data_IF_591170101502
#
_entry.id   IF_591170101502
#
_cell.length_a   1.000
_cell.length_b   1.000
_cell.length_c   1.000
_cell.angle_alpha   90.00
_cell.angle_beta   90.00
_cell.angle_gamma   90.00
#
_symmetry.space_group_name_H-M   'P 1'
#
loop_
_entity.id
_entity.type
_entity.pdbx_description
1 polymer ?
#
# COMPACT_ATOMS: atom_id res chain seq x y z
N UNK A 1 -10.84 10.41 17.49
CA UNK A 1 -10.09 9.10 16.96
C UNK A 1 -10.76 8.44 16.05
N UNK A 2 -9.95 7.96 15.30
CA UNK A 2 -10.18 6.86 14.16
C UNK A 2 -10.49 5.70 14.58
N UNK A 3 -11.32 4.46 14.77
CA UNK A 3 -11.30 3.02 15.11
C UNK A 3 -9.99 2.20 14.93
N UNK A 4 -9.68 1.20 15.21
CA UNK A 4 -9.22 0.19 14.85
C UNK A 4 -9.26 -0.38 13.47
N UNK A 5 -10.73 -0.48 12.78
CA UNK A 5 -11.22 -0.91 11.67
C UNK A 5 -10.47 0.56 10.97
N UNK A 6 -10.98 1.59 10.86
CA UNK A 6 -10.65 2.59 10.44
C UNK A 6 -9.27 3.37 9.92
N UNK A 7 -8.50 2.47 10.82
CA UNK A 7 -7.19 2.70 10.81
C UNK A 7 -6.37 1.66 9.81
N UNK A 8 -7.21 0.57 9.99
CA UNK A 8 -6.95 -0.24 9.06
C UNK A 8 -7.31 0.20 7.00
N UNK A 9 -8.77 0.40 7.21
CA UNK A 9 -8.90 1.02 5.94
C UNK A 9 -8.06 1.84 5.33
N UNK A 10 -7.92 3.49 6.53
CA UNK A 10 -7.14 4.20 5.71
C UNK A 10 -5.56 3.93 4.97
N UNK A 11 -5.07 3.04 6.25
CA UNK A 11 -3.52 2.44 6.17
C UNK A 11 -3.70 1.81 4.47
N UNK A 12 -4.52 0.60 4.31
CA UNK A 12 -4.66 0.10 2.79
C UNK A 12 -5.23 0.90 1.63
N UNK A 13 -6.54 1.73 2.00
CA UNK A 13 -6.44 2.98 1.03
C UNK A 13 -5.06 3.82 0.26
N UNK A 14 -4.57 3.58 1.48
CA UNK A 14 -3.07 4.31 1.07
C UNK A 14 -2.31 3.41 0.22
N UNK A 15 -2.16 2.48 0.44
CA UNK A 15 -0.96 1.10 0.06
C UNK A 15 -2.07 1.16 -1.13
N UNK A 16 -2.98 0.98 -1.54
CA UNK A 16 -3.89 1.21 -3.34
C UNK A 16 -3.97 2.27 -3.95
N UNK A 17 -3.56 3.48 -3.27
CA UNK A 17 -2.98 4.40 -4.60
C UNK A 17 -1.59 4.25 -4.63
N UNK A 18 -0.60 3.86 -3.70
CA UNK A 18 0.51 3.65 -4.24
C UNK A 18 0.87 2.59 -5.32
N UNK A 19 -0.15 1.50 -4.96
CA UNK A 19 -0.42 0.15 -5.93
C UNK A 19 -0.78 0.79 -7.14
N UNK A 20 -1.70 1.35 -7.40
CA UNK A 20 -2.13 2.33 -8.45
C UNK A 20 -1.23 2.97 -9.31
N UNK A 21 -0.42 4.05 -8.73
CA UNK A 21 0.93 4.55 -9.27
C UNK A 21 1.87 3.84 -9.69
N UNK A 22 1.92 2.77 -9.02
CA UNK A 22 2.73 2.01 -9.50
C UNK A 22 2.53 1.05 -10.87
N UNK A 23 1.39 1.07 -10.99
CA UNK A 23 0.79 0.09 -11.89
C UNK A 23 0.60 1.36 -13.71
N UNK A 24 0.97 2.41 -13.42
CA UNK A 24 1.16 3.71 -13.97
C UNK A 24 2.38 3.81 -14.71
N UNK A 25 3.47 3.53 -13.75
CA UNK A 25 4.87 3.09 -14.15
C UNK A 25 4.95 1.81 -14.90
N UNK A 26 4.71 0.95 -14.47
CA UNK A 26 4.75 -0.36 -15.37
C UNK A 26 4.03 -0.13 -16.60
N UNK A 27 2.65 1.02 -16.62
CA UNK A 27 2.55 0.75 -18.03
C UNK A 27 3.02 1.57 -19.02
N UNK A 28 3.45 2.84 -17.95
CA UNK A 28 4.77 3.86 -19.16
C UNK A 28 5.41 3.45 -19.61
N UNK A 29 6.68 2.65 -18.88
CA UNK A 29 7.66 1.52 -19.03
C UNK A 29 7.64 0.74 -20.26
N UNK A 30 6.10 0.31 -20.24
CA UNK A 30 5.85 -0.88 -21.42
C UNK A 30 5.24 0.06 -22.50
N UNK A 31 4.64 1.22 -22.49
CA UNK A 31 4.07 1.53 -24.09
C UNK A 31 4.27 2.96 -24.31
N UNK A 32 4.99 3.92 -23.30
CA UNK A 32 4.66 5.10 -23.50
C UNK A 32 6.03 5.91 -23.41
N UNK A 33 7.26 4.67 -22.36
CA UNK A 33 8.70 5.71 -21.92
C UNK A 33 10.04 5.78 -23.06
N UNK A 34 9.93 7.48 -23.14
CA UNK A 34 11.11 7.51 -24.40
C UNK A 34 12.10 6.93 -24.25
N UNK A 35 13.02 7.04 -25.09
CA UNK A 35 14.72 6.42 -25.45
C UNK A 35 15.37 7.12 -24.31
N UNK A 36 16.31 6.64 -23.29
CA UNK A 36 16.69 7.07 -22.51
C UNK A 36 16.39 7.54 -20.92
N UNK A 37 15.36 7.26 -20.88
CA UNK A 37 14.54 7.41 -19.18
C UNK A 37 14.00 6.52 -18.69
N UNK A 38 14.88 5.20 -19.06
CA UNK A 38 15.13 3.58 -18.05
C UNK A 38 15.51 4.05 -17.43
N UNK A 39 16.61 3.94 -16.85
CA UNK A 39 16.91 4.73 -15.76
C UNK A 39 16.56 5.61 -14.39
N UNK A 40 16.01 6.80 -14.68
CA UNK A 40 14.95 7.18 -13.86
C UNK A 40 13.88 6.51 -13.05
N UNK A 41 13.12 5.43 -14.30
CA UNK A 41 11.76 5.04 -14.71
C UNK A 41 12.11 3.77 -13.47
N UNK A 42 13.17 2.87 -13.71
CA UNK A 42 13.90 1.75 -12.86
C UNK A 42 14.06 2.72 -11.02
N UNK A 43 14.54 3.50 -11.03
CA UNK A 43 14.41 4.45 -9.83
C UNK A 43 13.48 4.41 -8.89
N UNK A 44 12.49 5.07 -9.94
CA UNK A 44 11.00 5.47 -8.90
C UNK A 44 10.03 4.06 -8.88
N UNK A 45 10.56 3.22 -9.61
CA UNK A 45 9.74 1.78 -9.72
C UNK A 45 9.87 1.24 -8.57
N UNK A 46 11.45 1.12 -8.17
CA UNK A 46 12.49 0.63 -6.73
C UNK A 46 11.51 1.32 -5.58
N UNK A 47 11.82 2.57 -5.39
CA UNK A 47 11.60 3.39 -4.14
C UNK A 47 9.39 3.08 -3.85
N UNK A 48 8.99 2.99 -5.33
CA UNK A 48 7.71 2.90 -4.67
C UNK A 48 7.33 1.55 -4.48
N UNK A 49 7.82 0.49 -5.03
CA UNK A 49 7.98 -0.97 -4.64
C UNK A 49 8.60 -1.22 -3.10
N UNK A 50 9.24 -0.24 -2.57
CA UNK A 50 9.95 -0.27 -1.32
C UNK A 50 9.05 0.56 -0.28
N UNK A 51 8.74 1.37 -0.68
CA UNK A 51 7.57 2.06 0.26
C UNK A 51 6.19 1.11 0.44
N UNK A 52 5.79 0.79 -0.54
CA UNK A 52 4.76 -0.11 -0.37
C UNK A 52 4.90 -1.30 0.32
N UNK A 53 5.88 -2.25 0.15
CA UNK A 53 6.66 -3.03 1.25
C UNK A 53 6.55 -2.42 2.88
N UNK A 54 7.32 -1.58 2.94
CA UNK A 54 7.56 -0.78 4.21
C UNK A 54 6.06 -1.00 5.15
N UNK A 55 5.00 -0.31 4.06
CA UNK A 55 3.82 0.23 4.63
C UNK A 55 3.37 -1.34 4.76
N UNK A 56 3.30 -2.65 3.97
CA UNK A 56 2.90 -3.47 4.05
C UNK A 56 3.29 -4.57 5.01
N UNK A 57 4.27 -4.18 5.80
CA UNK A 57 4.97 -5.03 6.97
C UNK A 57 5.10 -3.88 8.08
N UNK A 58 3.92 -2.89 7.68
CA UNK A 58 4.08 -2.01 9.25
C UNK A 58 3.60 -3.00 10.60
N UNK A 59 4.43 -3.08 11.83
CA UNK A 59 3.41 -3.59 13.14
C UNK A 59 2.79 -3.12 13.51
N UNK A 60 2.09 -1.79 13.19
CA UNK A 60 0.88 -0.95 13.92
C UNK A 60 -0.05 -2.34 13.16
N UNK A 61 0.09 -2.77 11.92
CA UNK A 61 -1.19 -3.20 11.25
C UNK A 61 -1.26 -4.67 12.43
N UNK A 62 -0.85 -5.11 12.41
CA UNK A 62 -0.77 -6.33 13.74
C UNK A 62 -1.97 -5.83 15.16
N UNK A 63 -1.26 -4.55 15.41
CA UNK A 63 -1.78 -4.11 17.20
C UNK A 63 -3.65 -3.73 16.43
N UNK A 64 -3.76 -2.87 15.34
CA UNK A 64 -5.08 -2.62 14.34
C UNK A 64 -5.85 -3.62 14.87
N UNK A 65 -4.92 -4.81 13.83
CA UNK A 65 -6.14 -6.13 13.58
C UNK A 65 -6.44 -6.83 15.27
N UNK A 66 -5.41 -6.90 15.71
CA UNK A 66 -5.82 -7.62 17.61
C UNK A 66 -7.03 -6.56 18.00
N UNK A 67 -6.27 -4.97 17.77
CA UNK A 67 -7.55 -4.14 18.46
C UNK A 67 -8.96 -4.66 17.74
N UNK A 68 -9.33 -4.72 16.49
CA UNK A 68 -10.38 -4.59 15.97
C UNK A 68 -10.69 -5.72 15.81
N UNK A 69 -10.22 -6.94 16.24
CA UNK A 69 -10.86 -8.27 16.26
C UNK A 69 -11.35 -8.48 18.04
N UNK A 70 -10.84 -7.88 18.52
CA UNK A 70 -11.22 -7.36 19.63
C UNK A 70 -12.82 -6.71 20.00
N UNK A 71 -12.96 -5.73 19.46
CA UNK A 71 -14.14 -4.83 19.22
C UNK A 71 -14.89 -5.50 18.53
N UNK A 72 -14.79 -6.34 17.46
CA UNK A 72 -16.10 -6.85 16.45
C UNK A 72 -17.15 -7.35 17.76
N UNK A 73 -16.66 -8.06 18.38
CA UNK A 73 -17.40 -8.46 19.62
C UNK A 73 -17.60 -10.17 18.93
N UNK A 74 -17.82 -11.09 19.34
CA UNK A 74 -18.23 -12.36 19.68
C UNK A 74 -19.59 -12.54 18.63
N UNK A 75 -19.20 -12.41 17.46
CA UNK A 75 -20.21 -12.89 16.35
C UNK A 75 -20.30 -14.35 16.39
N UNK A 76 -21.79 -14.47 17.63
CA UNK A 76 -22.61 -15.71 17.72
C UNK A 76 -23.02 -16.32 16.73
N UNK A 77 -22.50 -17.38 16.50
CA UNK A 77 -22.77 -18.19 15.48
C UNK A 77 -24.26 -18.21 14.90
#
# INVERSE_FOLDING_TARGET
MLSAYQQLETHYALIGKLAGANSLLFRDRNVVMRPGSAAGHADISGAMAEIITEKAVDPRVGEWLSKAETQRGTLQP
#
